data_IF_149262839530
#
_entry.id   IF_149262839530
#
_cell.length_a   1.000
_cell.length_b   1.000
_cell.length_c   1.000
_cell.angle_alpha   90.00
_cell.angle_beta   90.00
_cell.angle_gamma   90.00
#
_symmetry.space_group_name_H-M   'P 1'
#
loop_
_entity.id
_entity.type
_entity.pdbx_description
1 polymer ?
#
# COMPACT_ATOMS: atom_id res chain seq x y z
N UNK A 1 -4.07 -38.08 -20.92
CA UNK A 1 -4.25 -37.08 -19.82
C UNK A 1 -3.38 -36.67 -18.64
N UNK A 2 -2.00 -36.62 -19.07
CA UNK A 2 -1.19 -36.16 -18.06
C UNK A 2 -0.05 -35.39 -18.99
N UNK A 3 -0.85 -33.86 -19.39
CA UNK A 3 0.31 -33.54 -20.27
C UNK A 3 -0.34 -32.02 -20.97
N UNK A 4 -0.88 -31.01 -19.76
CA UNK A 4 -0.91 -30.00 -19.89
C UNK A 4 -0.92 -28.52 -18.50
N UNK A 5 0.07 -29.17 -17.70
CA UNK A 5 0.23 -27.66 -16.51
C UNK A 5 2.00 -27.88 -16.50
N UNK A 6 2.39 -27.02 -17.69
CA UNK A 6 3.76 -26.57 -18.06
C UNK A 6 4.29 -24.87 -18.60
N UNK A 7 3.16 -24.10 -18.90
CA UNK A 7 3.34 -23.00 -18.82
C UNK A 7 3.02 -22.09 -17.75
N UNK A 8 3.50 -21.86 -16.79
CA UNK A 8 3.27 -20.06 -16.25
C UNK A 8 4.61 -20.46 -14.95
N UNK A 9 5.81 -21.00 -15.01
CA UNK A 9 7.30 -20.80 -14.67
C UNK A 9 7.79 -19.58 -15.15
N UNK A 10 8.08 -18.63 -14.79
CA UNK A 10 8.80 -17.41 -15.21
C UNK A 10 9.53 -17.68 -16.33
N UNK A 11 9.92 -16.88 -17.55
CA UNK A 11 10.59 -16.96 -18.86
C UNK A 11 12.34 -16.92 -18.19
N UNK A 12 12.01 -15.59 -17.10
CA UNK A 12 13.39 -15.68 -16.35
C UNK A 12 13.76 -17.40 -15.99
N UNK A 13 14.72 -18.23 -16.75
CA UNK A 13 14.79 -19.65 -16.41
C UNK A 13 15.24 -19.34 -14.89
N UNK A 14 15.91 -20.12 -13.95
CA UNK A 14 16.86 -20.07 -13.03
C UNK A 14 18.09 -19.55 -13.70
N UNK A 15 18.70 -18.09 -13.44
CA UNK A 15 20.11 -18.10 -13.72
C UNK A 15 21.06 -18.83 -13.16
N UNK A 16 21.75 -20.08 -14.17
CA UNK A 16 22.63 -20.99 -13.84
C UNK A 16 23.67 -20.82 -12.96
N UNK A 17 23.65 -19.50 -11.84
CA UNK A 17 24.21 -18.80 -11.05
C UNK A 17 23.43 -18.87 -9.80
N UNK A 18 24.30 -20.00 -9.22
CA UNK A 18 23.59 -19.66 -7.57
C UNK A 18 23.32 -17.87 -7.06
N UNK A 19 22.48 -18.03 -5.84
CA UNK A 19 22.33 -16.83 -5.76
C UNK A 19 23.93 -16.18 -5.55
N UNK A 20 23.49 -14.83 -5.93
CA UNK A 20 25.26 -13.61 -5.66
C UNK A 20 24.55 -12.66 -4.38
N UNK A 21 25.84 -12.76 -3.98
CA UNK A 21 25.48 -11.58 -3.02
C UNK A 21 25.20 -9.99 -3.31
N UNK A 22 23.80 -9.34 -2.71
CA UNK A 22 23.91 -7.68 -3.11
C UNK A 22 25.05 -7.11 -3.00
N UNK A 23 25.41 -6.29 -3.31
CA UNK A 23 25.96 -5.63 -3.76
C UNK A 23 25.66 -3.90 -3.53
N UNK A 24 25.59 -3.19 -2.21
CA UNK A 24 25.32 -2.06 -1.84
C UNK A 24 26.16 -1.06 -2.72
N UNK A 25 27.15 -0.97 -3.58
CA UNK A 25 27.90 0.34 -4.31
C UNK A 25 27.76 1.72 -4.19
N UNK A 26 26.69 1.72 -3.74
CA UNK A 26 26.04 3.35 -4.79
C UNK A 26 25.73 3.74 -6.00
N UNK A 27 26.08 2.57 -6.45
CA UNK A 27 25.94 2.16 -8.25
C UNK A 27 24.41 3.18 -8.41
N UNK A 28 23.07 3.38 -7.89
CA UNK A 28 22.22 3.54 -7.91
C UNK A 28 22.46 5.55 -8.03
N UNK A 29 23.18 6.03 -7.00
CA UNK A 29 22.92 7.38 -7.16
C UNK A 29 23.92 7.93 -8.48
N UNK A 30 24.65 7.06 -9.17
CA UNK A 30 25.52 7.53 -10.36
C UNK A 30 24.58 8.42 -11.17
N UNK A 31 23.10 8.35 -11.78
CA UNK A 31 22.62 9.26 -12.19
C UNK A 31 22.33 10.62 -11.22
N UNK A 32 23.05 11.18 -10.01
CA UNK A 32 22.52 12.27 -9.40
C UNK A 32 23.67 13.20 -9.36
N UNK A 33 23.62 13.97 -10.00
CA UNK A 33 24.70 15.11 -9.80
C UNK A 33 24.71 15.63 -8.68
N UNK A 34 26.15 16.28 -7.84
CA UNK A 34 26.57 16.35 -6.26
C UNK A 34 26.06 17.68 -5.95
N UNK A 35 24.99 18.48 -6.62
CA UNK A 35 24.24 19.24 -6.47
C UNK A 35 22.77 18.60 -5.55
N UNK A 36 22.44 17.73 -6.49
CA UNK A 36 21.21 16.93 -6.31
C UNK A 36 21.35 16.26 -4.74
N UNK A 37 22.63 15.03 -4.78
CA UNK A 37 22.95 14.92 -3.61
C UNK A 37 22.85 15.73 -2.11
N UNK A 38 23.65 17.17 -2.39
CA UNK A 38 23.63 18.02 -1.17
C UNK A 38 22.40 18.42 -0.96
N UNK A 39 21.63 18.58 -2.01
CA UNK A 39 20.12 19.34 -1.80
C UNK A 39 19.41 17.83 -1.37
N UNK A 40 19.59 16.76 -1.79
CA UNK A 40 19.13 15.58 -0.56
C UNK A 40 19.33 14.90 0.59
N UNK A 41 20.83 15.51 1.08
CA UNK A 41 21.35 15.78 1.92
C UNK A 41 20.61 16.58 3.33
N UNK A 42 20.29 17.85 2.74
CA UNK A 42 20.34 18.94 3.28
C UNK A 42 18.77 18.73 3.67
N UNK A 43 17.79 18.26 2.50
CA UNK A 43 16.37 18.17 3.23
C UNK A 43 15.98 17.69 3.88
N UNK A 44 17.00 15.95 3.32
CA UNK A 44 16.79 14.56 4.95
C UNK A 44 17.18 15.56 6.20
N UNK A 45 18.20 16.38 6.79
CA UNK A 45 18.56 16.50 7.55
C UNK A 45 17.24 17.41 8.34
N UNK A 46 16.37 18.78 7.48
CA UNK A 46 15.64 19.49 7.59
C UNK A 46 14.19 18.58 8.06
N UNK A 47 13.91 17.18 7.14
CA UNK A 47 12.89 16.47 8.15
C UNK A 47 13.12 15.65 9.16
N UNK A 48 14.85 15.65 9.53
CA UNK A 48 15.22 15.16 10.78
C UNK A 48 14.89 16.38 11.67
N UNK A 49 14.60 17.41 11.74
CA UNK A 49 13.86 18.59 12.72
C UNK A 49 12.83 18.83 13.17
N UNK A 50 12.68 18.14 14.44
CA UNK A 50 10.81 17.72 14.84
C UNK A 50 10.28 19.15 14.59
N UNK A 51 10.45 20.27 14.91
CA UNK A 51 10.19 21.31 15.11
C UNK A 51 9.28 22.06 13.63
N UNK A 52 10.19 21.60 12.54
CA UNK A 52 10.03 22.25 11.01
C UNK A 52 8.81 20.49 11.18
N UNK A 53 8.96 19.34 11.01
CA UNK A 53 7.67 18.50 10.98
C UNK A 53 6.30 18.50 11.50
N UNK A 54 7.02 19.26 12.94
CA UNK A 54 5.23 19.60 13.48
C UNK A 54 4.70 20.63 13.22
N UNK A 55 5.27 21.07 12.80
CA UNK A 55 4.74 22.75 12.07
C UNK A 55 4.23 23.07 10.70
N UNK A 56 4.79 21.68 9.66
CA UNK A 56 5.38 22.15 8.58
C UNK A 56 3.91 22.54 7.80
N UNK A 57 2.67 22.20 8.51
CA UNK A 57 1.57 22.87 7.11
C UNK A 57 1.43 25.07 7.76
N UNK A 58 1.90 25.12 9.07
CA UNK A 58 1.98 26.58 9.16
C UNK A 58 2.68 27.53 8.58
N UNK A 59 3.90 26.45 8.79
CA UNK A 59 5.15 27.63 7.80
C UNK A 59 5.12 27.50 6.59
N UNK A 60 3.88 26.77 5.96
CA UNK A 60 3.82 26.39 4.18
C UNK A 60 2.57 27.42 4.25
N UNK A 61 1.22 27.61 5.09
CA UNK A 61 0.82 29.04 5.38
C UNK A 61 0.82 30.33 5.24
N UNK A 62 1.76 30.45 6.41
CA UNK A 62 2.95 31.66 6.29
C UNK A 62 3.90 31.74 5.44
N UNK A 63 4.28 30.98 4.56
CA UNK A 63 4.86 31.28 3.42
C UNK A 63 4.13 31.52 2.45
N UNK A 64 3.44 31.12 2.01
CA UNK A 64 1.97 31.64 0.64
C UNK A 64 1.40 32.76 1.11
N UNK A 65 1.81 33.29 2.69
CA UNK A 65 0.88 34.39 2.85
C UNK A 65 2.12 35.61 2.97
N UNK A 66 2.99 34.84 2.87
CA UNK A 66 3.85 36.18 2.61
C UNK A 66 5.14 36.25 1.38
N UNK A 67 5.34 35.19 0.65
CA UNK A 67 6.01 35.28 -0.77
C UNK A 67 4.52 35.34 -1.88
N UNK A 68 3.55 34.49 -1.69
CA UNK A 68 2.31 34.64 -2.20
C UNK A 68 2.74 32.75 -2.80
N UNK A 69 1.96 32.29 -3.11
CA UNK A 69 1.34 30.76 -3.81
C UNK A 69 2.65 30.44 -5.18
N UNK A 70 2.97 31.55 -6.09
CA UNK A 70 3.63 31.08 -7.22
C UNK A 70 5.30 30.87 -6.30
N UNK A 71 5.71 31.92 -5.53
CA UNK A 71 6.99 31.54 -5.46
C UNK A 71 7.21 30.64 -4.13
N UNK A 72 6.65 30.52 -3.64
CA UNK A 72 5.95 29.64 -2.28
C UNK A 72 6.10 28.29 -2.76
N UNK A 73 5.54 28.06 -3.93
CA UNK A 73 5.54 26.79 -4.91
C UNK A 73 6.79 26.32 -5.52
N UNK A 74 7.15 27.84 -6.09
CA UNK A 74 8.58 27.65 -6.97
C UNK A 74 9.61 27.15 -5.63
N UNK A 75 9.86 27.29 -4.31
CA UNK A 75 10.57 27.24 -3.34
C UNK A 75 10.24 25.73 -2.87
N UNK A 76 9.29 25.43 -2.57
CA UNK A 76 8.88 24.23 -2.07
C UNK A 76 9.51 23.18 -3.07
N UNK A 77 8.77 23.35 -4.50
CA UNK A 77 9.64 22.43 -5.68
C UNK A 77 11.14 22.41 -5.69
N UNK A 78 12.01 23.48 -5.48
CA UNK A 78 13.06 23.31 -5.57
C UNK A 78 13.64 22.84 -4.35
N UNK A 79 12.76 22.27 -3.53
CA UNK A 79 13.51 21.97 -1.53
C UNK A 79 12.98 20.25 -1.63
N UNK A 80 12.05 19.88 -1.16
CA UNK A 80 11.32 19.38 -0.45
C UNK A 80 10.44 18.24 -1.15
N UNK A 81 9.82 19.02 -2.17
CA UNK A 81 8.99 18.66 -3.04
C UNK A 81 9.87 17.74 -3.74
N UNK A 82 10.36 18.61 -4.86
CA UNK A 82 11.48 18.21 -5.82
C UNK A 82 12.58 16.54 -5.13
N UNK A 83 12.53 16.71 -4.21
CA UNK A 83 12.81 15.63 -3.36
C UNK A 83 11.93 14.31 -3.62
N UNK A 84 10.71 14.33 -3.47
CA UNK A 84 9.45 13.23 -3.04
C UNK A 84 8.64 13.17 -3.97
N UNK A 85 8.62 13.86 -4.69
CA UNK A 85 7.70 13.93 -5.82
C UNK A 85 7.82 13.73 -7.16
N UNK A 86 7.74 12.91 -8.09
CA UNK A 86 8.24 12.39 -9.40
C UNK A 86 7.44 13.64 -10.30
N UNK A 87 6.63 14.35 -10.03
CA UNK A 87 6.01 15.67 -10.61
C UNK A 87 4.94 16.26 -10.68
N UNK A 88 4.41 17.32 -11.15
CA UNK A 88 3.00 18.17 -11.04
C UNK A 88 2.29 17.51 -11.85
N UNK A 89 2.68 17.11 -13.01
CA UNK A 89 2.19 16.70 -14.28
C UNK A 89 2.39 15.39 -14.95
N UNK A 90 1.67 15.08 -15.72
CA UNK A 90 1.54 14.01 -16.63
C UNK A 90 2.90 13.52 -16.92
N UNK A 91 3.40 14.44 -17.68
CA UNK A 91 4.53 14.39 -18.70
C UNK A 91 5.47 14.78 -18.04
N UNK A 92 6.10 15.74 -17.02
CA UNK A 92 7.35 15.63 -15.59
C UNK A 92 7.22 14.23 -15.08
N UNK A 93 6.08 14.11 -14.39
CA UNK A 93 5.91 11.90 -14.06
C UNK A 93 6.67 11.31 -15.14
N UNK A 94 6.32 11.22 -16.44
CA UNK A 94 6.23 10.64 -17.30
C UNK A 94 8.14 10.37 -17.65
N UNK A 95 8.67 11.82 -18.08
CA UNK A 95 9.83 12.07 -17.61
C UNK A 95 10.95 11.32 -16.51
N UNK A 96 10.30 11.50 -15.28
CA UNK A 96 10.82 10.89 -13.92
C UNK A 96 10.74 9.26 -14.03
N UNK A 97 9.83 8.90 -14.68
CA UNK A 97 9.22 7.14 -14.76
C UNK A 97 10.44 6.82 -15.75
N UNK A 98 10.88 7.50 -17.16
CA UNK A 98 11.68 7.08 -18.63
C UNK A 98 12.92 7.13 -17.67
N UNK A 99 13.68 7.95 -17.13
CA UNK A 99 14.97 8.25 -16.11
C UNK A 99 15.90 6.65 -15.48
N UNK A 100 14.54 6.70 -14.45
CA UNK A 100 14.33 5.10 -13.42
C UNK A 100 14.06 4.02 -14.21
N UNK A 101 13.57 4.20 -15.71
CA UNK A 101 13.53 3.08 -16.36
C UNK A 101 14.92 3.11 -16.72
N UNK A 102 15.60 3.77 -17.63
CA UNK A 102 17.11 3.88 -18.44
C UNK A 102 18.11 2.76 -16.90
N UNK A 103 17.70 2.46 -15.42
CA UNK A 103 18.18 2.42 -14.87
C UNK A 103 18.02 0.97 -14.08
N UNK A 104 17.06 0.27 -14.59
CA UNK A 104 16.38 -1.19 -14.81
C UNK A 104 15.77 -0.74 -13.66
N UNK A 105 14.85 0.33 -12.85
CA UNK A 105 13.85 0.54 -11.68
C UNK A 105 12.90 0.22 -12.28
N UNK A 106 11.77 -0.19 -11.66
CA UNK A 106 10.43 -0.13 -12.26
C UNK A 106 9.22 0.88 -11.16
N UNK A 107 9.46 1.93 -11.81
CA UNK A 107 8.66 2.95 -10.45
C UNK A 107 7.00 2.31 -10.52
N UNK A 108 6.69 2.49 -8.74
CA UNK A 108 5.37 2.48 -8.63
C UNK A 108 4.74 4.28 -8.51
N UNK A 109 3.35 4.25 -9.04
CA UNK A 109 2.23 5.38 -8.93
C UNK A 109 1.97 5.23 -7.52
N UNK A 110 2.13 6.35 -6.42
CA UNK A 110 1.67 6.40 -5.24
C UNK A 110 0.84 7.82 -5.35
N UNK A 111 -0.75 7.58 -4.64
CA UNK A 111 -1.75 8.18 -4.44
C UNK A 111 -1.86 8.84 -3.21
N UNK A 112 -0.73 9.53 -3.05
CA UNK A 112 -0.85 9.71 -1.39
C UNK A 112 -1.87 10.64 -0.52
N UNK A 113 -3.17 10.65 -0.78
CA UNK A 113 -4.38 10.93 -0.66
C UNK A 113 -5.01 10.15 0.24
N UNK A 114 -5.09 10.71 1.41
CA UNK A 114 -6.05 9.79 2.90
C UNK A 114 -6.83 10.98 3.36
N UNK A 115 -7.77 10.56 4.13
CA UNK A 115 -8.60 11.01 5.07
C UNK A 115 -7.74 11.08 6.60
N UNK A 116 -7.21 12.17 7.11
CA UNK A 116 -6.71 12.35 8.52
C UNK A 116 -7.47 12.09 9.14
N UNK A 117 -7.71 11.26 10.35
CA UNK A 117 -8.64 11.09 11.15
C UNK A 117 -8.43 11.94 12.35
N UNK A 118 -9.95 12.94 13.12
CA UNK A 118 -10.24 13.70 13.46
C UNK A 118 -9.77 15.15 13.18
N UNK A 119 -9.69 15.43 11.88
CA UNK A 119 -9.64 16.97 11.34
C UNK A 119 -10.65 17.32 11.21
N UNK A 120 -10.52 19.00 11.47
CA UNK A 120 -10.88 19.76 11.70
C UNK A 120 -11.89 20.25 10.64
N UNK A 121 -11.09 19.31 8.92
CA UNK A 121 -11.55 20.05 8.09
C UNK A 121 -13.01 18.68 7.58
N UNK A 122 -14.12 18.99 7.66
CA UNK A 122 -15.22 18.29 6.92
C UNK A 122 -14.75 17.80 5.42
N UNK A 123 -14.59 16.17 4.99
CA UNK A 123 -15.12 16.16 4.21
C UNK A 123 -16.61 15.62 3.64
N UNK A 124 -16.63 15.50 2.24
CA UNK A 124 -17.83 14.81 2.07
C UNK A 124 -17.93 14.03 0.63
N UNK A 125 -19.18 13.70 0.02
CA UNK A 125 -19.12 12.89 -1.20
C UNK A 125 -18.30 13.42 -2.20
N UNK A 126 -18.47 14.61 -2.70
CA UNK A 126 -17.96 15.74 -3.92
C UNK A 126 -16.19 15.39 -3.45
N UNK A 127 -15.52 15.35 -2.06
CA UNK A 127 -14.34 15.14 -2.21
C UNK A 127 -13.76 13.82 -2.36
N UNK A 128 -14.90 12.73 -2.26
CA UNK A 128 -14.19 11.26 -2.53
C UNK A 128 -14.73 11.17 -3.89
N UNK A 129 -16.26 11.68 -4.77
CA UNK A 129 -15.80 11.58 -6.52
C UNK A 129 -14.67 12.12 -6.73
N UNK A 130 -13.80 12.99 -5.96
CA UNK A 130 -12.76 13.79 -6.48
C UNK A 130 -11.41 12.96 -6.51
N UNK A 131 -11.62 12.00 -5.45
CA UNK A 131 -10.57 11.32 -5.19
C UNK A 131 -10.42 10.12 -6.01
N UNK A 132 -11.56 9.70 -6.08
CA UNK A 132 -12.19 8.33 -7.10
C UNK A 132 -11.41 8.86 -8.36
N UNK A 133 -12.23 10.23 -8.89
CA UNK A 133 -11.42 10.56 -10.70
C UNK A 133 -10.80 10.74 -10.61
N UNK A 134 -9.29 11.11 -9.58
CA UNK A 134 -8.06 11.02 -9.69
C UNK A 134 -7.40 9.78 -9.65
N UNK A 135 -8.12 9.10 -8.89
CA UNK A 135 -7.08 7.55 -8.62
C UNK A 135 -7.32 6.66 -10.29
N UNK A 136 -8.71 7.06 -11.17
CA UNK A 136 -8.71 6.65 -12.34
C UNK A 136 -7.93 6.97 -13.23
N UNK A 137 -7.25 8.15 -12.96
CA UNK A 137 -6.33 8.89 -14.14
C UNK A 137 -5.33 8.10 -13.76
N UNK A 138 -4.92 7.97 -12.42
CA UNK A 138 -3.43 7.45 -11.77
C UNK A 138 -3.04 6.30 -12.00
N UNK A 139 -4.43 5.70 -13.05
CA UNK A 139 -4.46 4.06 -13.44
C UNK A 139 -4.39 4.12 -14.44
N UNK A 140 -4.77 5.39 -15.40
CA UNK A 140 -4.31 5.29 -16.58
C UNK A 140 -2.53 6.13 -16.69
N UNK A 141 -2.63 6.60 -16.46
CA UNK A 141 -1.19 6.75 -15.83
C UNK A 141 -0.22 6.38 -15.83
N UNK A 142 -0.49 4.86 -15.17
CA UNK A 142 0.60 3.86 -14.37
C UNK A 142 0.44 2.88 -16.05
N UNK A 143 -0.52 2.83 -16.50
CA UNK A 143 -0.39 1.92 -17.80
C UNK A 143 0.04 2.53 -19.18
N UNK A 144 -0.08 3.45 -18.91
CA UNK A 144 0.87 4.57 -20.39
C UNK A 144 2.15 4.68 -19.95
N UNK A 145 2.83 4.51 -18.91
CA UNK A 145 4.12 4.85 -18.38
C UNK A 145 5.11 3.31 -18.67
N UNK A 146 4.93 2.31 -19.52
CA UNK A 146 5.49 0.98 -19.26
C UNK A 146 5.46 0.35 -20.83
N UNK A 147 6.55 0.69 -22.04
CA UNK A 147 5.99 0.33 -23.20
C UNK A 147 6.41 -0.84 -23.63
N UNK A 148 6.77 -1.57 -23.07
CA UNK A 148 7.08 -3.19 -23.09
C UNK A 148 6.33 -3.76 -21.94
N UNK A 149 5.10 -4.43 -21.89
CA UNK A 149 4.58 -5.45 -21.42
C UNK A 149 5.81 -6.56 -21.26
N UNK A 150 6.31 -6.99 -20.47
CA UNK A 150 7.43 -7.70 -19.57
C UNK A 150 6.30 -8.98 -19.48
N UNK A 151 7.08 -9.95 -19.89
CA UNK A 151 5.85 -11.75 -19.77
C UNK A 151 5.17 -11.58 -18.63
N UNK A 152 5.66 -11.17 -17.51
CA UNK A 152 4.89 -10.99 -15.96
C UNK A 152 4.12 -9.39 -15.58
N UNK A 153 3.42 -8.87 -16.76
CA UNK A 153 2.60 -7.52 -16.09
C UNK A 153 1.94 -7.21 -15.31
N UNK A 154 2.77 -6.42 -14.05
CA UNK A 154 2.73 -6.39 -12.82
C UNK A 154 3.39 -4.98 -12.92
N UNK A 155 2.36 -3.99 -13.32
CA UNK A 155 2.29 -2.96 -12.93
C UNK A 155 1.20 -2.56 -11.59
N UNK A 156 1.81 -1.49 -10.85
CA UNK A 156 1.13 -1.76 -9.44
C UNK A 156 1.07 -0.12 -9.04
N UNK A 157 0.13 -0.16 -8.34
CA UNK A 157 -0.28 1.07 -7.62
C UNK A 157 -0.27 1.30 -6.33
N UNK A 158 -0.31 1.92 -6.15
CA UNK A 158 -0.84 2.36 -4.22
C UNK A 158 -2.07 3.11 -4.04
N UNK A 159 -2.92 2.65 -3.05
CA UNK A 159 -4.04 3.33 -2.83
C UNK A 159 -4.56 3.27 -1.29
N UNK A 160 -4.77 4.39 -0.87
CA UNK A 160 -5.25 4.61 0.56
C UNK A 160 -7.23 4.16 1.05
N UNK A 161 -6.94 3.25 1.78
CA UNK A 161 -8.97 3.41 1.65
C UNK A 161 -9.67 4.49 2.20
N UNK A 162 -8.78 5.42 3.23
CA UNK A 162 -9.55 6.15 3.36
C UNK A 162 -9.64 8.22 2.31
N UNK A 163 -9.19 7.68 1.59
CA UNK A 163 -9.25 8.72 0.38
C UNK A 163 -10.21 8.14 -0.71
N UNK A 164 -11.07 7.24 -0.60
CA UNK A 164 -12.43 6.65 -0.83
C UNK A 164 -13.56 5.98 0.21
N UNK A 165 -13.03 6.45 1.54
CA UNK A 165 -14.01 6.07 2.48
C UNK A 165 -13.85 6.79 3.26
N UNK A 166 -14.46 7.67 4.94
CA UNK A 166 -14.29 8.25 5.65
C UNK A 166 -13.80 7.05 6.79
N UNK A 167 -12.63 8.11 7.20
CA UNK A 167 -12.05 7.14 8.69
C UNK A 167 -12.70 7.01 9.71
N UNK A 168 -14.06 8.10 9.84
CA UNK A 168 -15.39 8.16 11.42
C UNK A 168 -16.19 6.93 10.18
N UNK A 169 -16.24 6.32 9.64
CA UNK A 169 -17.17 5.06 8.90
C UNK A 169 -16.25 4.02 9.95
N UNK A 170 -15.02 4.11 8.79
CA UNK A 170 -14.18 2.80 8.96
C UNK A 170 -13.81 2.83 10.90
N UNK A 171 -13.76 3.90 11.53
CA UNK A 171 -13.83 3.64 12.94
C UNK A 171 -15.31 2.97 13.61
N UNK A 172 -16.02 3.76 13.24
CA UNK A 172 -17.53 2.87 13.41
C UNK A 172 -17.39 0.84 13.31
N UNK A 173 -17.24 1.13 11.95
CA UNK A 173 -16.76 -0.46 11.66
C UNK A 173 -16.09 -1.37 12.34
N UNK A 174 -14.93 -0.64 12.67
CA UNK A 174 -13.70 -1.47 13.48
C UNK A 174 -14.55 -1.44 14.90
N UNK A 175 -14.95 -0.75 15.31
CA UNK A 175 -15.61 -0.93 16.97
C UNK A 175 -16.30 -2.04 16.70
N UNK A 176 -17.20 -2.01 15.90
CA UNK A 176 -18.11 -3.30 15.37
C UNK A 176 -17.59 -4.96 15.44
N UNK A 177 -16.98 -4.52 14.47
CA UNK A 177 -16.03 -5.80 14.21
C UNK A 177 -15.20 -6.86 15.07
N UNK A 178 -14.95 -5.60 16.31
CA UNK A 178 -14.15 -5.55 17.37
C UNK A 178 -15.03 -6.58 18.40
N UNK A 179 -16.18 -6.53 18.39
CA UNK A 179 -17.37 -7.26 19.50
C UNK A 179 -17.37 -8.69 18.81
N UNK A 180 -17.69 -9.88 19.76
CA UNK A 180 -18.06 -10.52 19.88
C UNK A 180 -19.58 -11.19 19.02
N UNK A 181 -19.56 -11.75 18.53
CA UNK A 181 -20.75 -12.30 17.65
C UNK A 181 -21.18 -11.25 16.25
N UNK A 182 -20.82 -10.09 16.28
CA UNK A 182 -20.99 -9.38 15.36
C UNK A 182 -20.81 -9.78 13.68
N UNK A 183 -20.43 -10.82 13.57
CA UNK A 183 -19.40 -11.29 12.58
C UNK A 183 -20.63 -11.79 10.88
N UNK A 184 -21.61 -11.73 11.28
CA UNK A 184 -22.87 -12.07 9.79
C UNK A 184 -23.32 -10.83 9.10
N UNK A 185 -23.28 -9.77 9.99
CA UNK A 185 -23.83 -8.40 8.86
C UNK A 185 -22.79 -8.06 7.81
N UNK A 186 -21.55 -8.24 8.38
CA UNK A 186 -19.90 -7.75 7.71
C UNK A 186 -19.13 -8.52 7.21
N UNK A 187 -18.96 -9.37 6.74
CA UNK A 187 -17.98 -10.30 6.18
C UNK A 187 -17.74 -10.19 5.01
N UNK A 188 -16.58 -10.55 4.04
CA UNK A 188 -15.84 -10.08 2.92
C UNK A 188 -16.79 -10.54 2.28
N UNK A 189 -17.82 -11.91 2.05
CA UNK A 189 -18.32 -12.41 1.17
C UNK A 189 -19.63 -11.55 0.68
N UNK A 190 -20.48 -11.01 1.68
CA UNK A 190 -21.93 -9.91 1.71
C UNK A 190 -21.47 -8.60 1.61
N UNK A 191 -20.21 -7.94 1.36
CA UNK A 191 -19.73 -6.88 1.17
C UNK A 191 -19.21 -7.25 -0.39
N UNK A 192 -18.62 -8.44 -1.04
CA UNK A 192 -18.35 -8.45 -2.31
C UNK A 192 -19.45 -9.06 -2.97
N UNK A 193 -20.30 -9.28 -2.85
CA UNK A 193 -22.11 -9.42 -3.61
C UNK A 193 -22.77 -8.22 -3.41
N UNK A 194 -22.70 -7.12 -2.38
CA UNK A 194 -22.93 -5.77 -2.49
C UNK A 194 -22.34 -5.07 -4.08
N UNK A 195 -20.84 -5.64 -4.15
CA UNK A 195 -20.08 -4.71 -4.90
C UNK A 195 -20.98 -4.96 -6.61
N UNK A 196 -21.10 -6.55 -6.66
CA UNK A 196 -21.52 -6.90 -8.12
C UNK A 196 -22.81 -6.66 -8.17
N UNK A 197 -23.98 -6.89 -7.17
CA UNK A 197 -25.30 -7.10 -7.71
C UNK A 197 -26.07 -5.88 -7.41
N UNK A 198 -24.71 -4.70 -6.84
CA UNK A 198 -25.43 -2.89 -7.12
C UNK A 198 -26.72 -2.88 -5.64
N UNK A 199 -27.26 -3.87 -5.11
CA UNK A 199 -27.76 -4.58 -3.86
C UNK A 199 -27.67 -3.34 -2.85
N UNK A 200 -29.24 -3.16 -2.34
CA UNK A 200 -28.45 -1.98 -0.90
C UNK A 200 -28.34 -2.87 0.25
N UNK A 201 -26.61 -2.85 0.52
CA UNK A 201 -26.40 -3.54 1.82
C UNK A 201 -27.00 -2.10 2.53
N UNK A 202 -27.57 -2.59 3.77
CA UNK A 202 -27.62 -2.66 5.20
C UNK A 202 -27.22 -3.09 5.85
N UNK A 203 -26.21 -1.97 7.21
CA UNK A 203 -25.69 -2.95 8.52
C UNK A 203 -26.79 -2.15 9.87
N UNK A 204 -27.19 -2.96 10.38
CA UNK A 204 -27.81 -2.29 11.70
C UNK A 204 -27.82 -1.68 12.26
N UNK A 205 -26.93 -1.58 12.59
CA UNK A 205 -25.51 -0.68 13.28
C UNK A 205 -25.28 0.59 12.97
N UNK A 206 -25.22 0.90 11.49
CA UNK A 206 -24.93 2.25 11.11
C UNK A 206 -26.05 2.64 10.52
N UNK A 207 -26.39 4.04 10.57
CA UNK A 207 -27.54 5.05 10.50
C UNK A 207 -27.84 5.33 8.69
N UNK A 208 -28.50 5.69 8.15
CA UNK A 208 -29.41 5.68 6.83
C UNK A 208 -27.79 6.47 6.15
N UNK A 209 -27.53 7.46 6.45
CA UNK A 209 -26.21 8.25 6.10
C UNK A 209 -24.93 7.56 5.61
N UNK A 210 -24.89 6.87 7.10
CA UNK A 210 -23.55 5.74 6.98
C UNK A 210 -23.63 4.67 6.17
N UNK A 211 -24.67 3.97 6.18
CA UNK A 211 -25.39 3.06 5.36
C UNK A 211 -24.89 3.26 3.97
N UNK A 212 -25.41 4.20 3.39
CA UNK A 212 -25.20 5.40 2.29
C UNK A 212 -24.44 5.52 1.90
N UNK A 213 -23.21 5.78 2.77
CA UNK A 213 -21.81 6.13 2.45
C UNK A 213 -21.17 4.68 1.95
N UNK A 214 -21.51 3.73 3.44
CA UNK A 214 -20.98 2.76 2.78
C UNK A 214 -20.87 2.04 1.29
N UNK A 215 -22.28 1.99 0.98
CA UNK A 215 -22.31 1.80 -0.34
C UNK A 215 -21.85 2.61 -1.45
N UNK A 216 -21.67 3.71 -1.37
CA UNK A 216 -21.04 4.65 -1.79
C UNK A 216 -19.27 4.23 -2.50
N UNK A 217 -18.89 3.88 -1.04
CA UNK A 217 -17.98 3.89 -0.87
C UNK A 217 -17.16 2.04 -1.22
N UNK A 218 -18.12 1.09 -0.73
CA UNK A 218 -17.91 -0.02 -1.68
C UNK A 218 -17.79 -0.05 -3.36
N UNK A 219 -19.02 0.87 -3.53
CA UNK A 219 -19.08 1.47 -5.54
C UNK A 219 -17.81 1.78 -6.03
N UNK A 220 -17.12 2.96 -5.32
CA UNK A 220 -16.01 3.60 -5.42
C UNK A 220 -14.83 2.43 -5.66
N UNK A 221 -14.58 2.14 -4.61
CA UNK A 221 -13.60 1.12 -4.71
C UNK A 221 -13.64 -0.38 -5.45
N UNK A 222 -14.72 -0.84 -5.65
CA UNK A 222 -14.96 -1.82 -6.61
C UNK A 222 -14.67 -0.91 -8.01
N UNK A 223 -15.30 -0.09 -8.28
CA UNK A 223 -14.98 0.38 -9.49
C UNK A 223 -13.14 1.23 -10.23
N UNK A 224 -12.48 1.27 -8.73
CA UNK A 224 -11.33 1.25 -9.35
C UNK A 224 -10.79 -0.01 -9.07
N UNK A 225 -10.86 -1.15 -8.51
CA UNK A 225 -10.22 -2.10 -8.84
C UNK A 225 -10.51 -2.93 -10.71
N UNK A 226 -11.63 -2.56 -10.80
CA UNK A 226 -12.63 -3.06 -12.21
C UNK A 226 -11.14 -1.92 -13.29
N UNK A 227 -11.45 -1.01 -13.08
CA UNK A 227 -10.89 -0.06 -14.03
C UNK A 227 -9.43 -0.30 -13.85
N UNK A 228 -8.80 -0.47 -12.71
CA UNK A 228 -7.62 -0.90 -12.48
C UNK A 228 -7.15 -2.42 -13.31
N UNK A 229 -7.85 -3.46 -13.13
CA UNK A 229 -7.41 -5.03 -13.63
C UNK A 229 -7.93 -4.40 -15.14
N UNK A 230 -8.91 -3.90 -16.16
CA UNK A 230 -8.89 -3.59 -17.37
C UNK A 230 -7.75 -2.81 -17.95
N UNK A 231 -6.91 -1.98 -17.36
CA UNK A 231 -5.76 -1.62 -17.70
C UNK A 231 -4.37 -2.21 -17.21
N UNK A 232 -4.98 -3.63 -16.54
CA UNK A 232 -3.48 -4.77 -16.29
C UNK A 232 -2.85 -4.22 -15.28
N UNK A 233 -3.26 -3.09 -14.41
CA UNK A 233 -2.95 -2.65 -12.94
C UNK A 233 -3.26 -3.06 -11.89
N UNK A 234 -2.05 -3.80 -11.14
CA UNK A 234 -2.77 -4.45 -9.56
C UNK A 234 -2.35 -3.09 -8.55
N UNK A 235 -3.48 -3.20 -7.64
CA UNK A 235 -3.89 -2.20 -6.53
C UNK A 235 -2.75 -2.71 -4.87
N UNK A 236 -2.00 -2.18 -5.06
CA UNK A 236 -1.52 -1.97 -3.34
C UNK A 236 -2.51 -1.28 -2.31
N UNK A 237 -3.07 -2.29 -1.64
CA UNK A 237 -3.92 -1.11 -0.49
C UNK A 237 -2.82 -1.42 0.76
N UNK A 238 -2.85 0.38 1.12
CA UNK A 238 -2.08 0.40 1.98
C UNK A 238 -2.27 0.32 3.13
N UNK A 239 -2.12 -0.01 4.58
CA UNK A 239 -1.92 0.19 5.51
C UNK A 239 -2.04 1.74 6.69
N UNK A 240 -3.13 1.58 7.52
CA UNK A 240 -3.30 3.06 7.85
C UNK A 240 -3.20 3.10 9.60
N UNK A 241 -3.86 3.81 10.25
CA UNK A 241 -4.01 3.52 12.01
C UNK A 241 -4.33 2.17 12.23
N UNK A 242 -3.92 1.33 13.17
CA UNK A 242 -4.70 0.54 13.99
C UNK A 242 -5.89 0.89 14.58
N UNK A 243 -6.79 1.86 14.70
CA UNK A 243 -8.21 1.49 14.90
C UNK A 243 -9.32 2.09 13.47
N UNK A 244 -8.23 2.27 12.78
CA UNK A 244 -9.01 1.82 10.96
C UNK A 244 -8.72 0.09 10.41
N UNK A 245 -7.98 -0.13 10.95
CA UNK A 245 -7.03 -1.29 10.11
C UNK A 245 -8.53 -2.38 9.97
N UNK A 246 -9.01 -2.73 11.05
CA UNK A 246 -9.92 -4.11 10.63
C UNK A 246 -11.07 -3.87 9.93
N UNK A 247 -11.41 -2.60 9.61
CA UNK A 247 -12.58 -2.17 8.61
C UNK A 247 -11.99 -1.64 7.18
N UNK A 248 -10.67 -1.06 7.34
CA UNK A 248 -9.54 -1.55 5.73
C UNK A 248 -9.56 -2.57 5.28
N UNK A 249 -9.18 -3.75 6.12
CA UNK A 249 -8.84 -5.17 5.99
C UNK A 249 -10.07 -5.74 5.79
N UNK A 250 -11.02 -5.56 6.08
CA UNK A 250 -12.19 -6.39 5.52
C UNK A 250 -13.14 -5.71 4.43
N UNK A 251 -12.79 -4.72 3.99
CA UNK A 251 -13.00 -3.65 2.63
C UNK A 251 -12.10 -4.73 1.89
N UNK A 252 -10.55 -4.90 2.17
CA UNK A 252 -9.95 -5.18 0.76
C UNK A 252 -10.17 -6.80 0.73
N UNK A 253 -10.01 -7.36 1.82
CA UNK A 253 -10.37 -9.28 1.99
C UNK A 253 -12.02 -9.10 0.68
N UNK A 254 -13.12 -8.44 0.95
CA UNK A 254 -13.90 -8.52 0.37
C UNK A 254 -13.70 -7.72 -1.55
N UNK A 255 -12.79 -7.17 -1.41
CA UNK A 255 -12.09 -6.91 -2.68
C UNK A 255 -11.57 -7.92 -3.30
N UNK A 256 -10.94 -8.42 -2.54
CA UNK A 256 -9.74 -9.53 -2.71
C UNK A 256 -10.99 -10.78 -3.44
N UNK A 257 -11.54 -11.21 -2.61
CA UNK A 257 -12.92 -12.16 -2.77
C UNK A 257 -13.65 -11.80 -4.05
N UNK A 258 -14.08 -10.94 -4.42
CA UNK A 258 -13.94 -10.52 -6.02
C UNK A 258 -13.40 -10.91 -7.08
N UNK A 259 -12.14 -10.35 -6.97
CA UNK A 259 -10.84 -10.20 -7.61
C UNK A 259 -9.57 -11.04 -8.31
N UNK A 260 -9.82 -11.62 -6.62
CA UNK A 260 -8.73 -12.59 -6.69
C UNK A 260 -8.48 -13.89 -6.58
N UNK A 261 -9.39 -14.26 -7.76
CA UNK A 261 -10.15 -15.94 -7.80
C UNK A 261 -8.82 -15.91 -8.99
N UNK A 262 -8.85 -17.81 -8.84
CA UNK A 262 -7.47 -18.64 -9.75
C UNK A 262 -7.88 -18.05 -11.27
N UNK A 263 -9.05 -17.80 -11.59
CA UNK A 263 -9.04 -17.49 -12.95
C UNK A 263 -9.07 -16.38 -13.59
N UNK A 264 -9.08 -15.21 -12.74
CA UNK A 264 -8.56 -14.21 -12.78
C UNK A 264 -7.43 -13.49 -12.95
N UNK A 265 -5.89 -14.35 -12.78
CA UNK A 265 -4.78 -13.89 -12.79
C UNK A 265 -4.20 -13.09 -12.03
N UNK A 266 -4.76 -13.59 -10.97
CA UNK A 266 -4.80 -12.07 -9.61
C UNK A 266 -3.37 -12.98 -9.15
N UNK A 267 -2.60 -12.00 -7.83
CA UNK A 267 -3.36 -11.16 -7.02
C UNK A 267 -3.72 -9.96 -7.68
N UNK A 268 -5.02 -9.13 -8.18
CA UNK A 268 -5.28 -7.66 -8.17
C UNK A 268 -5.22 -6.83 -7.18
N UNK A 269 -5.39 -7.05 -5.86
CA UNK A 269 -5.83 -6.78 -4.47
C UNK A 269 -4.72 -6.66 -3.46
N UNK A 270 -3.64 -6.04 -3.25
CA UNK A 270 -3.00 -6.75 -2.33
C UNK A 270 -3.11 -5.61 -1.17
N UNK A 271 -2.62 -6.42 -0.26
CA UNK A 271 -3.17 -5.58 1.45
C UNK A 271 -1.54 -5.57 2.02
N UNK A 272 -1.30 -4.40 2.82
CA UNK A 272 -0.04 -4.19 3.17
C UNK A 272 -0.30 -4.53 5.03
N UNK A 273 0.97 -5.05 5.24
CA UNK A 273 1.30 -5.96 6.43
C UNK A 273 2.45 -5.08 7.13
N UNK A 274 2.07 -4.77 8.60
CA UNK A 274 3.02 -3.57 9.18
C UNK A 274 3.44 -4.72 9.95
N UNK A 275 4.72 -4.64 9.94
CA UNK A 275 5.27 -5.47 11.07
C UNK A 275 6.08 -4.84 12.59
N UNK A 276 5.69 -3.44 12.77
CA UNK A 276 5.80 -2.64 14.00
C UNK A 276 4.74 -2.99 14.79
N UNK A 277 3.42 -4.02 14.84
CA UNK A 277 2.70 -4.20 15.63
C UNK A 277 3.02 -5.20 15.97
N UNK A 278 2.73 -5.94 17.48
CA UNK A 278 2.86 -7.13 18.25
C UNK A 278 1.84 -7.96 17.15
N UNK A 279 0.89 -7.71 16.84
CA UNK A 279 0.16 -9.03 16.33
C UNK A 279 0.43 -9.18 14.47
N UNK A 280 1.17 -8.60 13.68
CA UNK A 280 1.01 -9.04 12.45
C UNK A 280 1.57 -10.38 12.21
N UNK A 281 2.21 -10.46 12.69
CA UNK A 281 2.33 -12.32 12.34
C UNK A 281 1.43 -13.03 12.35
N UNK A 282 0.95 -12.88 13.29
CA UNK A 282 -0.15 -13.97 13.74
C UNK A 282 -1.64 -13.63 12.69
N UNK A 283 -1.60 -12.19 12.28
CA UNK A 283 -2.72 -11.65 11.39
C UNK A 283 -2.36 -12.03 10.04
N UNK A 284 -1.12 -12.10 9.58
CA UNK A 284 -0.57 -12.33 8.60
C UNK A 284 -0.50 -13.81 8.26
N UNK A 285 -0.67 -14.82 8.99
CA UNK A 285 -0.79 -16.33 9.09
C UNK A 285 -2.00 -16.42 8.69
N UNK A 286 -2.66 -15.93 9.72
CA UNK A 286 -4.81 -16.40 9.36
C UNK A 286 -5.16 -15.48 7.97
N UNK A 287 -4.69 -14.37 7.43
CA UNK A 287 -4.84 -14.23 6.18
C UNK A 287 -5.01 -15.03 5.12
N UNK A 288 -3.42 -15.48 5.04
CA UNK A 288 -2.75 -16.70 3.94
C UNK A 288 -3.57 -18.09 4.07
N UNK A 289 -3.76 -18.23 5.44
CA UNK A 289 -4.37 -19.49 5.61
C UNK A 289 -5.84 -19.18 5.27
N UNK A 290 -6.94 -18.06 5.41
CA UNK A 290 -8.04 -17.87 4.51
C UNK A 290 -8.15 -17.61 2.82
N UNK A 291 -7.21 -16.68 2.91
CA UNK A 291 -6.81 -16.97 1.72
C UNK A 291 -6.70 -18.26 0.96
N UNK A 292 -6.18 -19.34 1.46
CA UNK A 292 -5.39 -20.72 0.93
C UNK A 292 -7.49 -21.43 0.92
N UNK A 293 -7.48 -21.34 1.83
CA UNK A 293 -9.16 -22.09 2.12
C UNK A 293 -10.25 -21.79 1.35
N UNK A 294 -10.36 -20.16 0.32
CA UNK A 294 -10.84 -19.98 0.18
C UNK A 294 -10.65 -19.60 -1.43
N UNK A 295 -9.25 -20.35 -1.67
CA UNK A 295 -8.62 -20.81 -2.63
C UNK A 295 -8.51 -19.19 -4.31
N UNK A 296 -7.89 -18.49 -2.90
CA UNK A 296 -7.57 -16.67 -3.76
C UNK A 296 -6.06 -16.90 -3.77
N UNK A 297 -5.75 -15.67 -5.02
CA UNK A 297 -4.41 -15.58 -4.86
C UNK A 297 -4.17 -14.58 -4.16
N UNK A 298 -3.20 -14.65 -3.18
CA UNK A 298 -2.48 -14.06 -2.01
C UNK A 298 -1.44 -12.85 -2.23
N UNK A 299 -1.90 -11.74 -2.69
CA UNK A 299 -0.70 -10.39 -2.13
C UNK A 299 -0.72 -9.53 -1.05
N UNK A 300 0.67 -9.56 -0.91
CA UNK A 300 1.35 -8.95 0.64
C UNK A 300 2.51 -7.82 0.79
N UNK A 301 2.09 -6.36 0.74
CA UNK A 301 3.03 -5.59 0.86
C UNK A 301 3.69 -5.75 2.65
N UNK A 302 5.02 -6.22 2.64
CA UNK A 302 5.31 -6.47 3.89
C UNK A 302 6.13 -4.86 4.29
N UNK A 303 5.61 -4.14 5.00
CA UNK A 303 6.52 -2.83 5.82
C UNK A 303 6.90 -3.01 6.77
N UNK A 304 7.56 -2.12 8.00
CA UNK A 304 8.05 -1.65 9.21
C UNK A 304 6.68 -1.06 9.58
N UNK A 305 6.39 0.02 9.34
CA UNK A 305 4.90 0.81 10.28
C UNK A 305 5.33 2.27 9.48
N UNK A 306 4.56 2.85 9.52
CA UNK A 306 4.59 4.60 9.52
C UNK A 306 4.13 5.15 10.41
N UNK A 307 3.09 5.22 11.31
CA UNK A 307 2.43 5.61 11.81
C UNK A 307 2.69 5.36 14.04
N UNK A 308 4.17 5.23 13.83
CA UNK A 308 4.75 4.30 15.07
C UNK A 308 4.14 5.60 16.26
N UNK A 309 4.56 7.32 16.02
CA UNK A 309 4.66 8.11 17.18
C UNK A 309 2.63 7.79 17.04
N UNK A 310 2.06 8.19 16.48
CA UNK A 310 0.99 8.28 16.48
C UNK A 310 0.02 7.09 17.40
N UNK A 311 0.16 6.35 17.03
CA UNK A 311 -0.10 4.90 17.65
C UNK A 311 0.26 5.08 19.04
N UNK A 312 1.61 5.55 19.73
CA UNK A 312 2.25 5.52 20.70
C UNK A 312 0.51 6.65 21.66
N UNK A 313 1.11 7.84 21.13
CA UNK A 313 0.23 9.02 21.64
C UNK A 313 -1.40 8.24 22.00
N UNK A 314 -1.81 7.74 21.22
CA UNK A 314 -3.18 7.08 21.17
C UNK A 314 -3.26 6.14 22.15
N UNK A 315 -2.73 5.68 22.12
CA UNK A 315 -2.90 4.50 23.43
C UNK A 315 -2.13 4.96 24.96
N UNK A 316 -1.21 6.08 24.41
CA UNK A 316 -1.22 6.75 26.35
C UNK A 316 -2.77 7.28 26.38
N UNK A 317 -3.25 8.11 25.83
CA UNK A 317 -4.27 8.82 25.79
C UNK A 317 -5.47 8.28 26.31
N UNK A 318 -5.63 6.97 25.80
CA UNK A 318 -6.99 6.49 25.98
C UNK A 318 -6.16 5.29 27.33
N UNK A 319 -4.94 5.17 28.07
CA UNK A 319 -4.66 4.22 28.58
C UNK A 319 -4.82 2.94 28.06
N UNK A 320 -4.59 2.61 27.00
CA UNK A 320 -4.53 1.15 26.81
C UNK A 320 -3.39 0.93 26.42
N UNK A 321 -2.66 -1.03 26.30
CA UNK A 321 -1.11 -1.14 25.77
C UNK A 321 -1.02 -0.30 24.43
N UNK A 322 0.06 -0.11 24.25
CA UNK A 322 0.81 -0.05 23.23
C UNK A 322 0.82 -1.24 22.21
N UNK A 323 0.49 -1.13 20.42
CA UNK A 323 -0.18 -1.91 19.98
C UNK A 323 1.33 -2.46 19.18
N UNK A 324 2.44 -1.67 19.73
CA UNK A 324 3.39 -1.40 19.10
C UNK A 324 4.57 -2.14 19.70
N UNK A 325 5.86 -2.54 18.45
CA UNK A 325 7.19 -3.42 19.04
C UNK A 325 7.55 -2.59 19.96
N UNK A 326 8.40 -2.97 21.39
CA UNK A 326 9.25 -1.99 22.17
C UNK A 326 10.13 -1.08 21.77
N UNK A 327 10.61 -1.31 20.73
CA UNK A 327 12.02 -0.97 19.77
C UNK A 327 12.39 -1.23 18.21
N UNK A 328 13.32 -0.96 17.69
CA UNK A 328 13.73 -0.97 16.88
C UNK A 328 14.39 -2.48 16.39
N UNK A 329 14.91 -2.92 16.53
CA UNK A 329 14.95 -4.52 17.51
C UNK A 329 13.80 -5.37 17.25
N UNK A 330 13.31 -5.25 18.39
CA UNK A 330 12.04 -5.98 18.14
C UNK A 330 10.69 -5.62 17.03
N UNK A 331 10.72 -4.55 16.48
CA UNK A 331 10.24 -4.40 14.80
C UNK A 331 10.99 -5.43 14.04
N UNK A 332 12.51 -4.89 13.89
CA UNK A 332 13.04 -6.10 12.90
C UNK A 332 13.21 -7.56 13.03
N UNK A 333 13.07 -7.87 13.94
CA UNK A 333 12.75 -9.25 14.74
C UNK A 333 11.23 -9.94 13.96
N UNK A 334 10.46 -8.94 14.40
CA UNK A 334 8.72 -9.21 13.84
C UNK A 334 8.91 -8.81 12.23
N UNK A 335 10.04 -8.03 11.73
CA UNK A 335 9.77 -7.53 9.91
C UNK A 335 10.93 -9.14 9.74
N UNK A 336 11.40 -9.56 10.02
CA UNK A 336 12.32 -11.06 9.68
C UNK A 336 11.06 -12.23 10.27
N UNK A 337 10.65 -12.36 11.09
CA UNK A 337 9.55 -13.24 11.23
C UNK A 337 8.31 -13.39 9.99
N UNK A 338 8.02 -12.32 9.65
CA UNK A 338 6.78 -12.03 8.81
C UNK A 338 7.10 -12.42 7.53
N UNK A 339 8.61 -12.06 7.06
CA UNK A 339 9.26 -12.15 5.79
C UNK A 339 9.65 -13.84 5.66
N UNK A 340 9.88 -14.44 6.87
CA UNK A 340 10.07 -15.58 6.45
C UNK A 340 8.92 -16.79 6.65
N UNK A 341 7.67 -16.02 7.30
CA UNK A 341 6.70 -16.96 7.05
C UNK A 341 5.97 -16.73 5.41
N UNK A 342 6.26 -15.79 4.91
CA UNK A 342 5.49 -15.15 3.74
C UNK A 342 6.53 -15.54 2.48
N UNK A 343 8.03 -15.54 2.79
CA UNK A 343 8.99 -16.57 1.32
C UNK A 343 8.29 -18.43 1.99
N UNK A 344 8.31 -18.61 2.89
CA UNK A 344 7.74 -19.86 3.05
C UNK A 344 6.09 -19.93 1.96
N UNK A 345 5.02 -19.55 2.50
CA UNK A 345 4.10 -19.44 1.77
C UNK A 345 3.80 -18.75 -0.13
N UNK A 346 5.08 -18.31 -0.34
CA UNK A 346 5.32 -18.05 -1.86
C UNK A 346 6.11 -19.55 -2.56
N UNK A 347 6.85 -20.06 -1.82
CA UNK A 347 7.48 -21.23 -2.27
C UNK A 347 6.43 -22.80 -2.21
N UNK A 348 5.31 -22.39 -1.18
CA UNK A 348 4.84 -23.46 -1.69
C UNK A 348 3.48 -23.53 -2.58
N UNK A 349 3.08 -22.16 -2.14
CA UNK A 349 1.78 -22.03 -3.33
C UNK A 349 1.78 -21.17 -4.26
N UNK A 350 3.69 -21.17 -4.90
CA UNK A 350 3.92 -20.73 -5.87
C UNK A 350 2.89 -19.51 -6.71
N UNK A 351 2.41 -19.07 -7.50
CA UNK A 351 2.06 -18.25 -8.30
C UNK A 351 0.30 -17.91 -7.64
N UNK A 352 0.11 -18.43 -6.72
CA UNK A 352 -1.19 -17.97 -5.86
C UNK A 352 -0.85 -17.36 -4.77
N UNK A 353 0.64 -16.72 -4.18
CA UNK A 353 0.62 -15.97 -3.08
C UNK A 353 1.96 -15.43 -3.42
N UNK A 354 1.69 -13.86 -4.05
CA UNK A 354 3.20 -12.66 -3.78
C UNK A 354 3.11 -12.15 -2.53
N UNK A 355 4.60 -11.57 -2.69
CA UNK A 355 5.19 -10.85 -1.66
C UNK A 355 6.08 -9.52 -2.01
N UNK A 356 5.85 -8.40 -1.62
CA UNK A 356 6.34 -7.72 -1.76
C UNK A 356 7.27 -6.97 -0.56
N UNK A 357 8.64 -7.05 -0.70
CA UNK A 357 9.73 -6.89 0.50
C UNK A 357 9.83 -5.22 0.60
N UNK A 358 9.41 -4.12 1.12
CA UNK A 358 9.20 -2.74 1.18
C UNK A 358 10.08 -2.80 2.24
N UNK A 359 11.10 -2.43 1.85
CA UNK A 359 11.82 -2.25 3.49
C UNK A 359 13.23 -0.88 2.52
N UNK A 360 14.06 -0.29 3.59
CA UNK A 360 14.70 0.34 2.99
C UNK A 360 16.45 0.19 3.76
N UNK A 361 16.41 -1.09 4.88
CA UNK A 361 16.96 -1.46 5.48
C UNK A 361 18.14 -2.74 4.75
N UNK A 362 19.32 -2.57 5.32
CA UNK A 362 20.16 -3.58 3.55
C UNK A 362 19.93 -5.29 4.47
N UNK A 363 20.06 -4.64 5.67
CA UNK A 363 20.09 -6.46 6.38
C UNK A 363 18.28 -7.28 5.99
N UNK A 364 17.42 -6.16 5.83
CA UNK A 364 16.46 -6.74 5.52
C UNK A 364 15.84 -7.65 4.32
N UNK A 365 16.89 -6.95 3.19
CA UNK A 365 17.09 -7.45 1.64
C UNK A 365 17.56 -7.98 1.53
N UNK A 366 18.79 -8.33 2.40
CA UNK A 366 19.53 -9.56 2.03
C UNK A 366 19.54 -10.64 2.89
N UNK A 367 18.31 -10.20 4.03
CA UNK A 367 17.56 -11.84 4.68
C UNK A 367 16.85 -11.95 2.98
N UNK A 368 15.89 -11.19 2.70
CA UNK A 368 14.92 -11.68 1.69
C UNK A 368 15.51 -12.49 0.58
N UNK A 369 16.70 -11.43 -0.41
CA UNK A 369 17.03 -12.53 -1.39
C UNK A 369 18.15 -13.41 -1.06
N UNK A 370 18.57 -13.71 -0.07
CA UNK A 370 19.49 -15.13 0.49
C UNK A 370 18.91 -16.29 0.70
N UNK A 371 17.25 -15.66 1.56
CA UNK A 371 16.11 -16.89 1.64
C UNK A 371 15.60 -17.28 0.15
N UNK A 372 15.32 -16.60 -0.46
CA UNK A 372 14.21 -16.46 -1.56
C UNK A 372 15.09 -17.49 -2.28
N UNK A 373 16.52 -16.99 -2.43
CA UNK A 373 17.22 -18.05 -3.52
C UNK A 373 17.53 -19.72 -2.78
N UNK A 374 17.76 -19.94 -2.07
CA UNK A 374 17.56 -21.09 -1.09
C UNK A 374 16.32 -22.04 -1.50
N UNK A 375 15.12 -21.05 -1.49
CA UNK A 375 13.83 -21.57 -1.85
C UNK A 375 13.82 -21.79 -2.96
N UNK A 376 14.72 -20.93 -3.99
CA UNK A 376 14.23 -21.45 -5.67
C UNK A 376 14.80 -22.53 -5.79
N UNK A 377 16.43 -23.22 -5.39
CA UNK A 377 17.03 -24.21 -5.31
C UNK A 377 16.79 -25.48 -4.87
N UNK A 378 15.38 -25.37 -3.98
CA UNK A 378 14.80 -26.94 -3.77
C UNK A 378 13.81 -27.06 -4.35
#
# INVERSE_FOLDING_TARGET
MLRTCRVLCSQAGPSAGGWQPLSFDGGAFHLKGTGELTRALLVLRLCAWPPLVTHGLALQAWSQRLLGSRLSGALLRASIYGQFVAGETAEEVKGCVQQLQTLGLRPLLAVPTEEEPDSAVKTGEAWYEGNFSAMLRCVDLSRGLLETPGPTGNILMQLKVTALTSARLCKELTSWIRKPGASLELSPERLAEAMDSGRDLQVSHLNAEQNQHLRASLSRLHRVVKHARAQHVRLLVDAEYTFLNPALSLLVDALAMRWNGPGEGGPWVWNTYQAYLKDTHERLRRAAEAADRAGLAFGVKLVRGAYLDKEREVARHHGTEDPTQPDYEATSQSYSRCLELMLTQVSHRGPMCHLMVASHNEESVHQATKRAGQLCCV
#
